data_IF_731228413115
#
_entry.id   IF_731228413115
#
_cell.length_a   1.000
_cell.length_b   1.000
_cell.length_c   1.000
_cell.angle_alpha   90.00
_cell.angle_beta   90.00
_cell.angle_gamma   90.00
#
_symmetry.space_group_name_H-M   'P 1'
#
loop_
_entity.id
_entity.type
_entity.pdbx_description
1 polymer ?
#
# COMPACT_ATOMS: atom_id res chain seq x y z
N UNK A 1 5.69 -53.73 -11.90
CA UNK A 1 6.88 -52.95 -11.24
C UNK A 1 6.07 -51.44 -12.27
N UNK A 2 4.61 -51.64 -12.89
CA UNK A 2 4.61 -50.20 -13.69
C UNK A 2 3.28 -49.58 -12.44
N UNK A 3 2.98 -50.43 -11.55
CA UNK A 3 1.92 -49.85 -10.45
C UNK A 3 2.66 -49.00 -9.84
N UNK A 4 3.65 -49.17 -9.12
CA UNK A 4 5.08 -48.71 -8.53
C UNK A 4 5.41 -47.37 -9.23
N UNK A 5 5.75 -47.47 -10.42
CA UNK A 5 6.09 -46.16 -11.09
C UNK A 5 5.10 -45.37 -11.24
N UNK A 6 3.95 -45.37 -11.05
CA UNK A 6 2.75 -44.71 -11.66
C UNK A 6 2.40 -43.91 -10.15
N UNK A 7 2.66 -44.62 -8.87
CA UNK A 7 2.60 -44.31 -7.65
C UNK A 7 3.85 -42.88 -7.32
N UNK A 8 4.50 -43.23 -7.67
CA UNK A 8 5.91 -42.77 -7.79
C UNK A 8 5.81 -41.01 -8.25
N UNK A 9 5.28 -41.38 -9.77
CA UNK A 9 5.35 -40.01 -10.50
C UNK A 9 3.81 -39.55 -10.17
N UNK A 10 2.72 -39.71 -9.51
CA UNK A 10 1.89 -38.94 -8.86
C UNK A 10 2.38 -38.75 -7.77
N UNK A 11 3.33 -38.81 -7.03
CA UNK A 11 3.67 -37.97 -5.52
C UNK A 11 4.76 -36.99 -5.67
N UNK A 12 5.58 -37.15 -7.09
CA UNK A 12 6.56 -36.32 -7.63
C UNK A 12 5.80 -35.13 -7.78
N UNK A 13 4.31 -35.24 -8.74
CA UNK A 13 3.49 -34.62 -9.27
C UNK A 13 2.82 -33.60 -8.25
N UNK A 14 2.36 -34.11 -6.91
CA UNK A 14 2.11 -33.26 -5.92
C UNK A 14 2.90 -32.71 -5.00
N UNK A 15 4.04 -33.00 -4.90
CA UNK A 15 5.08 -32.42 -4.39
C UNK A 15 5.87 -30.99 -5.47
N UNK A 16 5.46 -31.03 -6.43
CA UNK A 16 5.96 -30.08 -7.41
C UNK A 16 4.68 -28.82 -7.39
N UNK A 17 2.98 -29.38 -7.24
CA UNK A 17 2.70 -28.22 -7.15
C UNK A 17 2.01 -27.81 -5.75
N UNK A 18 2.39 -28.73 -4.83
CA UNK A 18 2.62 -27.73 -3.37
C UNK A 18 3.54 -26.69 -3.40
N UNK A 19 4.94 -26.41 -4.36
CA UNK A 19 5.67 -25.85 -3.90
C UNK A 19 5.38 -24.91 -4.76
N UNK A 20 4.54 -24.28 -5.77
CA UNK A 20 4.29 -23.86 -6.63
C UNK A 20 3.50 -23.15 -6.04
N UNK A 21 2.68 -23.65 -5.18
CA UNK A 21 1.54 -22.46 -4.63
C UNK A 21 1.84 -21.67 -3.19
N UNK A 22 3.29 -21.91 -2.97
CA UNK A 22 3.70 -21.42 -1.43
C UNK A 22 4.48 -19.99 -2.88
N UNK A 23 3.86 -18.76 -1.67
CA UNK A 23 4.33 -17.18 -1.91
C UNK A 23 3.41 -16.66 -3.29
N UNK A 24 2.63 -16.40 -3.02
CA UNK A 24 1.22 -15.36 -3.88
C UNK A 24 0.98 -14.52 -2.43
N UNK A 25 1.79 -13.75 -1.37
CA UNK A 25 1.04 -12.32 -0.69
C UNK A 25 1.27 -11.58 -0.87
N UNK A 26 0.78 -11.48 -2.41
CA UNK A 26 1.04 -10.06 -2.77
C UNK A 26 0.27 -9.06 -1.55
N UNK A 27 0.92 -8.16 -0.89
CA UNK A 27 0.82 -7.65 0.09
C UNK A 27 -0.41 -6.49 -1.13
N UNK A 28 -1.32 -6.38 -0.74
CA UNK A 28 -2.66 -6.01 -0.87
C UNK A 28 -2.74 -4.51 -0.50
N UNK A 29 -2.19 -3.78 -1.82
CA UNK A 29 -1.53 -2.41 -2.31
C UNK A 29 -3.19 -1.98 -2.37
N UNK A 30 -3.64 -0.28 -1.40
CA UNK A 30 -4.35 0.24 -1.37
C UNK A 30 -4.05 1.91 -2.13
N UNK A 31 -5.26 2.41 -2.58
CA UNK A 31 -4.42 3.56 -3.05
C UNK A 31 -5.78 4.83 -2.59
N UNK A 32 -5.42 5.80 -2.01
CA UNK A 32 -6.51 7.08 -2.16
C UNK A 32 -5.88 8.30 -2.43
N UNK A 33 -7.10 9.17 -2.71
CA UNK A 33 -6.38 10.61 -2.58
C UNK A 33 -7.10 11.66 -2.06
N UNK A 34 -6.31 12.47 -1.38
CA UNK A 34 -6.58 13.36 -0.56
C UNK A 34 -6.29 14.85 -0.34
N UNK A 35 -6.45 15.52 0.22
CA UNK A 35 -6.56 17.23 0.20
C UNK A 35 -5.37 17.53 1.18
N UNK A 36 -4.40 17.66 1.29
CA UNK A 36 -3.44 18.48 2.37
C UNK A 36 -4.08 19.97 2.98
N UNK A 37 -4.58 19.56 4.70
CA UNK A 37 -4.91 20.57 5.29
C UNK A 37 -4.35 21.18 5.99
N UNK A 38 -3.34 20.62 6.48
CA UNK A 38 -2.20 21.02 7.47
C UNK A 38 -0.36 20.21 7.10
N UNK A 39 0.26 21.16 7.22
CA UNK A 39 1.69 20.72 7.40
C UNK A 39 2.19 20.97 8.91
N UNK A 40 2.91 19.98 8.88
CA UNK A 40 4.07 19.97 10.40
C UNK A 40 5.47 19.34 9.75
N UNK A 41 6.31 19.97 10.60
CA UNK A 41 8.13 19.20 10.10
C UNK A 41 7.55 17.80 10.16
N UNK A 42 8.32 17.31 9.16
CA UNK A 42 8.20 16.10 8.45
C UNK A 42 7.13 15.56 8.42
N UNK A 43 5.49 15.86 8.51
CA UNK A 43 4.38 15.10 8.07
C UNK A 43 3.68 15.94 7.75
N UNK A 44 2.43 15.65 6.54
CA UNK A 44 1.22 16.35 6.45
C UNK A 44 -0.06 15.53 6.73
N UNK A 45 -0.94 16.66 7.04
CA UNK A 45 -2.32 15.96 7.98
C UNK A 45 -2.93 16.64 5.91
N UNK A 46 -4.27 15.24 5.52
CA UNK A 46 -4.53 14.89 4.29
C UNK A 46 -6.11 14.84 4.73
N UNK A 47 -7.24 15.10 3.97
CA UNK A 47 -8.69 14.56 4.58
C UNK A 47 -9.19 14.37 3.01
N UNK A 48 -9.43 12.73 2.97
CA UNK A 48 -9.87 11.77 1.64
C UNK A 48 -11.35 12.49 1.59
N UNK A 49 -12.34 12.30 0.80
CA UNK A 49 -13.84 12.43 0.58
C UNK A 49 -14.75 12.21 1.75
N UNK A 50 -14.56 10.97 2.63
CA UNK A 50 -14.95 10.58 3.62
C UNK A 50 -15.01 11.53 4.73
N UNK A 51 -13.75 12.62 4.70
CA UNK A 51 -13.66 13.71 5.77
C UNK A 51 -12.92 13.36 7.10
N UNK A 52 -12.04 12.33 7.15
CA UNK A 52 -11.30 11.80 7.80
C UNK A 52 -9.82 12.00 8.08
N UNK A 53 -9.25 12.47 8.84
CA UNK A 53 -7.78 13.50 8.59
C UNK A 53 -7.01 12.25 9.16
N UNK A 54 -6.22 12.02 7.80
CA UNK A 54 -5.08 10.91 7.54
C UNK A 54 -4.02 11.61 7.88
N UNK A 55 -2.42 11.53 8.59
CA UNK A 55 -0.79 11.77 8.92
C UNK A 55 -0.09 10.88 7.64
N UNK A 56 0.32 11.43 7.22
CA UNK A 56 1.44 11.09 5.82
C UNK A 56 2.70 11.59 6.32
N UNK A 57 3.65 11.03 6.48
CA UNK A 57 5.22 11.14 6.23
C UNK A 57 5.52 12.22 5.18
N UNK A 58 6.83 13.35 5.02
CA UNK A 58 7.03 14.10 4.21
C UNK A 58 7.56 13.25 3.50
N UNK A 59 8.89 12.02 4.02
CA UNK A 59 9.34 11.10 3.92
C UNK A 59 9.01 10.14 2.78
N UNK A 60 7.89 9.96 2.58
CA UNK A 60 7.09 9.31 1.68
C UNK A 60 6.63 9.68 0.70
N UNK A 61 6.99 11.28 0.50
CA UNK A 61 6.71 11.76 -1.11
C UNK A 61 7.63 11.25 -1.92
N UNK A 62 7.42 10.50 -3.20
CA UNK A 62 8.49 9.91 -3.66
C UNK A 62 8.49 10.78 -5.36
N UNK A 63 7.78 11.97 -5.67
CA UNK A 63 7.93 12.58 -6.63
C UNK A 63 9.02 14.30 -6.54
N UNK A 64 9.26 13.88 -5.28
CA UNK A 64 10.07 15.46 -5.10
C UNK A 64 9.29 16.58 -5.12
N UNK A 65 7.93 16.59 -4.68
CA UNK A 65 7.01 17.73 -4.58
C UNK A 65 7.49 18.16 -2.71
N UNK A 66 7.18 19.57 -2.93
CA UNK A 66 6.69 20.19 -1.53
C UNK A 66 5.48 20.38 -1.79
N UNK A 67 4.75 19.69 -0.42
CA UNK A 67 3.00 20.14 -0.02
C UNK A 67 2.87 21.05 0.07
N UNK A 68 1.80 21.46 -0.08
CA UNK A 68 1.15 23.00 0.07
C UNK A 68 -0.05 22.57 0.75
N UNK A 69 -0.93 23.65 1.80
CA UNK A 69 -2.47 23.79 2.06
C UNK A 69 -3.06 23.33 0.37
N UNK A 70 -4.00 22.47 0.22
CA UNK A 70 -4.50 22.22 -0.89
C UNK A 70 -4.44 21.48 -1.77
N UNK A 71 -2.88 21.40 -2.02
CA UNK A 71 -2.99 20.50 -3.11
C UNK A 71 -3.41 19.07 -2.79
N UNK A 72 -3.55 18.06 -3.95
CA UNK A 72 -4.14 16.98 -3.44
C UNK A 72 -3.05 15.66 -3.84
N UNK A 73 -2.91 14.82 -3.16
CA UNK A 73 -1.85 14.01 -3.47
C UNK A 73 -2.44 12.57 -3.67
N UNK A 74 -2.20 11.48 -4.04
CA UNK A 74 -2.74 10.06 -4.17
C UNK A 74 -1.34 9.60 -3.56
N UNK A 75 -1.57 8.62 -2.33
CA UNK A 75 -1.52 8.15 -1.36
C UNK A 75 -1.52 6.54 -1.60
N UNK A 76 -0.45 5.29 -2.16
CA UNK A 76 -0.26 4.33 -1.69
C UNK A 76 0.43 3.72 -0.83
N UNK A 77 -0.57 2.47 -0.32
CA UNK A 77 -0.63 1.83 1.05
C UNK A 77 -0.51 0.60 0.87
N UNK A 78 -0.33 -0.21 2.34
CA UNK A 78 -0.35 -1.58 1.92
C UNK A 78 -0.64 -1.45 4.00
N UNK A 79 -2.10 -2.67 3.42
CA UNK A 79 -2.22 -3.31 4.83
C UNK A 79 -3.71 -2.24 5.18
N UNK A 80 -3.48 -1.62 6.33
CA UNK A 80 -4.95 -1.34 6.72
C UNK A 80 -4.53 -0.09 7.79
N UNK A 81 -5.30 1.43 7.61
CA UNK A 81 -5.53 2.84 8.37
C UNK A 81 -5.41 2.48 9.96
N UNK A 82 -4.34 2.87 10.53
CA UNK A 82 -4.54 2.49 11.72
C UNK A 82 -5.61 3.39 12.28
N UNK A 83 -6.77 3.26 13.45
CA UNK A 83 -7.19 3.74 14.42
C UNK A 83 -6.50 4.67 15.06
N UNK A 84 -6.36 5.61 14.87
CA UNK A 84 -5.65 7.06 15.86
C UNK A 84 -6.54 8.21 15.27
N UNK A 85 -6.36 9.28 15.99
CA UNK A 85 -6.61 10.39 15.39
C UNK A 85 -5.42 11.41 15.70
N UNK A 86 -5.02 12.31 14.22
CA UNK A 86 -5.43 11.99 13.32
C UNK A 86 -4.70 10.11 12.81
N UNK A 87 -5.92 9.69 11.94
CA UNK A 87 -5.42 8.17 11.73
C UNK A 87 -4.16 8.37 11.05
N UNK A 88 -3.36 7.03 11.13
CA UNK A 88 -2.00 6.83 10.82
C UNK A 88 -2.03 5.42 9.39
N UNK A 89 -1.63 5.86 8.54
CA UNK A 89 -1.20 4.69 7.51
C UNK A 89 0.32 4.75 7.46
N UNK A 90 0.75 3.52 6.84
CA UNK A 90 2.15 3.35 6.04
C UNK A 90 2.12 3.55 4.72
N UNK A 91 2.28 4.01 4.27
CA UNK A 91 2.95 4.55 2.85
C UNK A 91 3.87 4.09 2.17
N UNK A 92 3.67 3.43 0.90
CA UNK A 92 4.99 3.20 0.06
C UNK A 92 5.37 4.50 -0.95
N UNK A 93 4.14 5.15 -1.58
CA UNK A 93 4.36 5.69 -2.44
C UNK A 93 3.28 7.18 -2.46
N UNK A 94 3.58 8.23 -2.41
CA UNK A 94 3.04 9.75 -2.32
C UNK A 94 3.54 10.24 -3.28
N UNK A 95 2.47 10.76 -4.19
CA UNK A 95 3.10 11.72 -5.46
C UNK A 95 1.70 12.41 -5.61
N UNK A 96 2.22 13.91 -5.78
CA UNK A 96 0.92 15.70 -6.31
C UNK A 96 0.22 14.69 -7.52
N UNK A 97 -1.26 14.73 -7.30
CA UNK A 97 -1.99 14.81 -8.51
C UNK A 97 -2.60 16.31 -8.87
N UNK A 98 -2.80 16.77 -7.89
CA UNK A 98 -3.13 18.35 -8.51
C UNK A 98 -2.25 19.91 -7.61
N UNK A 99 -1.77 20.75 -7.85
CA UNK A 99 -1.36 21.71 -7.19
C UNK A 99 -2.56 22.67 -6.72
N UNK A 100 -2.25 23.02 -5.62
CA UNK A 100 -3.10 24.14 -5.24
C UNK A 100 -3.03 25.35 -5.66
N UNK A 101 -4.34 25.88 -6.33
CA UNK A 101 -3.95 27.03 -7.56
C UNK A 101 -3.95 28.69 -6.09
#
# INVERSE_FOLDING_TARGET
MKKKLFILSMVVLVLVVCVCVSVKTEAQTETMEAVVTEIYEGTMIVCTDSGEPVSIGLSDITDGSEPEIGDTYRIEYVGGIMESYPAQVASNKVELVSKSE
#
